data_IF_545602815197
#
_entry.id   IF_545602815197
#
_cell.length_a   1.000
_cell.length_b   1.000
_cell.length_c   1.000
_cell.angle_alpha   90.00
_cell.angle_beta   90.00
_cell.angle_gamma   90.00
#
_symmetry.space_group_name_H-M   'P 1'
#
loop_
_entity.id
_entity.type
_entity.pdbx_description
1 polymer ?
#
# COMPACT_ATOMS: atom_id res chain seq x y z
N UNK A 1 -10.48 4.32 -23.54
CA UNK A 1 -11.17 5.11 -22.87
C UNK A 1 -12.32 5.60 -23.25
N UNK A 2 -13.20 5.11 -22.33
CA UNK A 2 -14.20 5.01 -22.85
C UNK A 2 -15.03 6.74 -22.50
N UNK A 3 -15.93 7.39 -23.62
CA UNK A 3 -16.68 8.77 -24.23
C UNK A 3 -17.39 8.92 -22.79
N UNK A 4 -16.67 9.89 -21.41
CA UNK A 4 -18.10 9.67 -20.13
C UNK A 4 -19.35 10.42 -20.65
N UNK A 5 -19.37 11.52 -22.16
CA UNK A 5 -20.63 11.74 -22.29
C UNK A 5 -21.78 11.10 -22.78
N UNK A 6 -20.70 10.11 -23.51
CA UNK A 6 -21.67 9.19 -24.77
C UNK A 6 -23.14 8.44 -24.74
N UNK A 7 -24.30 8.82 -25.25
CA UNK A 7 -25.70 8.42 -24.56
C UNK A 7 -25.53 6.88 -24.27
N UNK A 8 -24.52 5.78 -24.87
CA UNK A 8 -24.82 4.34 -24.75
C UNK A 8 -24.02 3.96 -23.59
N UNK A 9 -23.47 4.80 -23.12
CA UNK A 9 -22.29 4.42 -22.01
C UNK A 9 -23.38 3.96 -20.39
N UNK A 10 -23.61 2.53 -20.39
CA UNK A 10 -24.41 1.98 -19.39
C UNK A 10 -23.70 2.65 -17.85
N UNK A 11 -24.95 2.06 -16.67
CA UNK A 11 -24.49 2.58 -15.63
C UNK A 11 -23.81 3.32 -15.08
N UNK A 12 -24.21 4.66 -15.52
CA UNK A 12 -24.16 6.13 -15.33
C UNK A 12 -24.14 6.44 -13.39
N UNK A 13 -23.24 7.00 -12.86
CA UNK A 13 -23.37 7.04 -11.52
C UNK A 13 -23.27 8.48 -11.66
N UNK A 14 -23.63 8.98 -10.18
CA UNK A 14 -23.20 10.45 -9.70
C UNK A 14 -22.20 10.40 -9.30
N UNK A 15 -20.99 10.93 -9.29
CA UNK A 15 -19.65 11.36 -8.85
C UNK A 15 -19.47 12.62 -8.45
N UNK A 16 -18.82 13.01 -6.68
CA UNK A 16 -18.05 13.36 -6.42
C UNK A 16 -16.49 14.27 -7.88
N UNK A 17 -16.81 15.81 -8.31
CA UNK A 17 -15.47 15.68 -9.04
C UNK A 17 -15.53 17.24 -8.31
N UNK A 18 -14.11 17.14 -8.00
CA UNK A 18 -13.39 19.23 -7.56
C UNK A 18 -13.22 19.70 -8.43
N UNK A 19 -13.94 20.46 -8.81
CA UNK A 19 -13.67 21.80 -9.86
C UNK A 19 -13.05 22.74 -9.23
N UNK A 20 -11.51 22.91 -9.74
CA UNK A 20 -10.79 23.84 -9.16
C UNK A 20 -11.23 25.02 -9.24
N UNK A 21 -12.03 25.48 -10.27
CA UNK A 21 -12.54 26.83 -10.75
C UNK A 21 -13.63 27.17 -9.64
N UNK A 22 -13.43 28.53 -9.33
CA UNK A 22 -14.27 28.98 -8.30
C UNK A 22 -15.69 29.56 -9.21
N UNK A 23 -16.36 29.22 -9.53
CA UNK A 23 -18.05 29.39 -9.95
C UNK A 23 -18.81 29.10 -8.94
N UNK A 24 -18.91 30.20 -8.25
CA UNK A 24 -19.68 30.31 -7.17
C UNK A 24 -21.32 29.72 -7.26
N UNK A 25 -21.73 28.42 -6.58
CA UNK A 25 -22.63 27.63 -6.94
C UNK A 25 -23.28 26.72 -7.91
N UNK A 26 -21.63 25.89 -8.35
CA UNK A 26 -21.51 24.59 -8.98
C UNK A 26 -21.39 23.79 -8.24
N UNK A 27 -22.34 22.80 -7.98
CA UNK A 27 -22.23 21.80 -7.25
C UNK A 27 -20.74 21.12 -7.64
N UNK A 28 -20.58 20.34 -6.80
CA UNK A 28 -18.92 19.68 -7.37
C UNK A 28 -19.71 18.05 -7.85
N UNK A 29 -19.97 18.28 -8.69
CA UNK A 29 -21.22 16.85 -9.19
C UNK A 29 -20.86 16.46 -10.41
N UNK A 30 -20.08 15.19 -11.19
CA UNK A 30 -20.09 14.68 -12.50
C UNK A 30 -21.16 13.94 -12.72
N UNK A 31 -21.47 12.67 -14.17
CA UNK A 31 -21.60 11.67 -14.43
C UNK A 31 -20.34 11.26 -14.48
N UNK A 32 -20.45 10.07 -14.14
CA UNK A 32 -19.49 9.44 -14.87
C UNK A 32 -19.24 7.65 -14.41
N UNK A 33 -18.34 6.98 -14.06
CA UNK A 33 -18.11 5.75 -13.42
C UNK A 33 -16.73 6.05 -12.20
N UNK A 34 -16.99 4.95 -11.33
CA UNK A 34 -16.31 5.05 -10.05
C UNK A 34 -15.85 3.86 -10.31
N UNK A 35 -13.76 3.86 -9.79
CA UNK A 35 -13.08 2.53 -10.04
C UNK A 35 -12.49 2.60 -8.97
N UNK A 36 -12.53 0.88 -8.48
CA UNK A 36 -11.59 0.69 -7.09
C UNK A 36 -9.89 0.71 -7.63
N UNK A 37 -8.90 0.98 -7.21
CA UNK A 37 -7.52 0.79 -7.29
C UNK A 37 -6.89 -0.14 -6.64
N UNK A 38 -6.62 -0.92 -6.39
CA UNK A 38 -4.96 -1.29 -5.96
C UNK A 38 -3.80 -1.01 -6.68
N UNK A 39 -3.12 -0.24 -5.64
CA UNK A 39 -1.93 0.41 -6.11
C UNK A 39 -0.76 0.08 -4.86
N UNK A 40 0.46 -0.48 -5.58
CA UNK A 40 1.56 -0.87 -4.76
C UNK A 40 2.72 0.89 -4.43
N UNK A 41 2.83 1.25 -3.06
CA UNK A 41 3.32 2.41 -2.85
C UNK A 41 4.90 1.60 -2.64
N UNK A 42 5.93 2.53 -3.08
CA UNK A 42 7.34 1.98 -2.51
C UNK A 42 7.64 2.10 -1.43
N UNK A 43 8.27 1.64 -0.18
CA UNK A 43 8.85 1.50 1.21
C UNK A 43 9.87 3.16 1.20
N UNK A 44 9.19 4.38 2.10
CA UNK A 44 9.66 5.49 1.92
C UNK A 44 11.26 5.20 2.54
N UNK A 45 11.84 4.14 3.34
CA UNK A 45 13.56 3.89 3.80
C UNK A 45 14.37 3.63 2.45
N UNK A 46 13.43 2.67 1.71
CA UNK A 46 15.05 2.19 0.38
C UNK A 46 14.83 3.30 -0.93
N UNK A 47 13.55 4.00 -1.07
CA UNK A 47 13.22 4.73 -2.06
C UNK A 47 12.85 6.18 -1.86
N UNK A 48 13.20 6.82 -0.29
CA UNK A 48 13.16 7.90 -0.45
C UNK A 48 11.26 8.59 -0.37
N UNK A 49 11.62 9.54 -0.31
CA UNK A 49 10.42 10.81 -0.36
C UNK A 49 10.12 10.56 -2.73
N UNK A 50 9.25 9.50 -2.75
CA UNK A 50 9.20 8.87 -3.99
C UNK A 50 7.57 9.13 -3.97
N UNK A 51 7.08 10.47 -4.93
CA UNK A 51 5.42 10.25 -4.55
C UNK A 51 4.66 9.23 -5.66
N UNK A 52 5.49 8.62 -6.57
CA UNK A 52 5.36 7.75 -7.60
C UNK A 52 4.70 6.44 -6.63
N UNK A 53 3.36 5.99 -7.29
CA UNK A 53 2.77 4.34 -6.79
C UNK A 53 2.51 3.17 -8.62
N UNK A 54 2.31 2.04 -8.25
CA UNK A 54 2.30 1.50 -9.48
C UNK A 54 1.24 1.34 -9.03
N UNK A 55 0.23 1.23 -10.42
CA UNK A 55 -1.38 0.67 -9.79
C UNK A 55 -1.24 -0.91 -10.14
N UNK A 56 -1.41 -1.97 -9.81
CA UNK A 56 -1.60 -3.68 -8.83
C UNK A 56 -2.58 -3.80 -10.54
N UNK A 57 -3.79 -3.44 -9.75
CA UNK A 57 -5.14 -3.81 -10.41
C UNK A 57 -6.39 -2.55 -10.24
N UNK A 58 -7.46 -2.30 -11.86
CA UNK A 58 -7.93 -1.19 -11.46
C UNK A 58 -9.66 -2.12 -12.18
N UNK A 59 -10.38 -1.97 -11.31
CA UNK A 59 -11.69 -2.62 -11.39
C UNK A 59 -12.69 -1.53 -11.85
N UNK A 60 -14.53 -1.73 -12.21
CA UNK A 60 -14.74 -0.67 -12.41
C UNK A 60 -15.61 -1.31 -11.18
N UNK A 61 -16.15 -0.07 -10.51
CA UNK A 61 -17.73 -0.56 -9.65
C UNK A 61 -19.04 0.14 -9.70
N UNK A 62 -19.64 -0.64 -9.87
CA UNK A 62 -21.12 -0.82 -10.74
C UNK A 62 -21.90 0.18 -9.53
N UNK A 63 -23.35 0.55 -9.69
CA UNK A 63 -23.67 1.00 -9.14
C UNK A 63 -24.26 0.53 -8.02
N UNK A 64 -24.62 -0.52 -7.85
CA UNK A 64 -24.86 -1.58 -6.55
C UNK A 64 -24.10 -1.78 -5.68
N UNK A 65 -22.15 -1.87 -6.34
CA UNK A 65 -21.45 -2.30 -5.19
C UNK A 65 -20.80 -0.78 -4.88
N UNK A 66 -19.98 -1.17 -3.71
CA UNK A 66 -19.35 0.08 -2.92
C UNK A 66 -17.79 -0.35 -3.78
N UNK A 67 -16.52 0.26 -3.50
CA UNK A 67 -15.52 0.45 -4.27
C UNK A 67 -14.58 -0.34 -3.29
N UNK A 68 -15.02 -0.29 -1.93
CA UNK A 68 -14.35 -1.01 -1.04
C UNK A 68 -14.60 -2.73 -1.16
N UNK A 69 -16.01 -2.94 -1.26
CA UNK A 69 -16.38 -4.03 -1.81
C UNK A 69 -15.72 -4.69 -3.04
N UNK A 70 -15.36 -4.10 -4.01
CA UNK A 70 -14.64 -4.44 -5.50
C UNK A 70 -13.31 -4.67 -5.31
N UNK A 71 -12.94 -3.65 -4.19
CA UNK A 71 -11.38 -3.64 -4.19
C UNK A 71 -10.81 -4.97 -2.93
N UNK A 72 -12.09 -5.52 -2.14
CA UNK A 72 -11.40 -6.76 -1.17
C UNK A 72 -11.56 -8.13 -2.09
N UNK A 73 -12.19 -8.15 -3.16
CA UNK A 73 -12.25 -9.55 -3.91
C UNK A 73 -10.76 -9.27 -4.96
N UNK A 74 -10.17 -8.67 -4.75
CA UNK A 74 -8.71 -7.61 -5.27
C UNK A 74 -7.56 -8.34 -4.22
N UNK A 75 -6.66 -9.14 -4.42
CA UNK A 75 -5.97 -10.09 -5.33
C UNK A 75 -6.54 -11.44 -4.83
N UNK A 76 -6.53 -11.68 -6.16
CA UNK A 76 -7.14 -13.77 -6.10
C UNK A 76 -6.00 -14.01 -4.57
N UNK A 77 -6.83 -14.82 -3.67
CA UNK A 77 -5.92 -15.69 -2.31
C UNK A 77 -5.02 -16.93 -3.32
N UNK A 78 -3.92 -16.14 -2.94
CA UNK A 78 -2.70 -17.15 -3.31
C UNK A 78 -3.28 -18.39 -2.64
N UNK A 79 -3.94 -19.68 -3.07
CA UNK A 79 -4.10 -20.68 -2.25
C UNK A 79 -3.16 -21.13 -1.54
N UNK A 80 -4.20 -22.15 0.11
CA UNK A 80 -3.08 -22.35 0.47
C UNK A 80 -2.30 -23.64 -0.40
N UNK A 81 -0.62 -23.45 0.13
CA UNK A 81 -0.06 -24.43 -0.57
C UNK A 81 -0.48 -25.54 0.03
N UNK A 82 -0.36 -27.12 -0.62
CA UNK A 82 -0.90 -28.03 0.03
C UNK A 82 -0.37 -28.57 1.34
N UNK A 83 -0.13 -27.98 2.09
CA UNK A 83 1.18 -27.76 3.11
C UNK A 83 2.45 -29.17 2.78
N UNK A 84 3.47 -29.74 3.41
CA UNK A 84 3.94 -30.80 3.08
C UNK A 84 3.07 -31.67 3.04
N UNK A 85 4.27 -32.47 1.88
CA UNK A 85 3.51 -34.25 1.83
C UNK A 85 4.03 -35.07 2.77
N UNK A 86 2.81 -35.83 3.65
CA UNK A 86 3.51 -36.50 4.81
C UNK A 86 4.83 -37.39 4.30
N UNK A 87 5.64 -37.25 5.02
CA UNK A 87 7.05 -37.98 4.93
C UNK A 87 7.94 -37.26 4.36
N UNK A 88 7.80 -36.12 3.70
CA UNK A 88 8.61 -35.40 3.49
C UNK A 88 10.10 -34.45 4.50
N UNK A 89 11.05 -35.63 4.34
CA UNK A 89 12.55 -35.26 5.17
C UNK A 89 12.65 -33.47 5.28
N UNK A 90 12.94 -32.84 6.63
CA UNK A 90 12.97 -31.54 6.18
C UNK A 90 14.62 -31.28 6.31
N UNK A 91 15.29 -30.49 5.59
CA UNK A 91 16.45 -30.05 5.69
C UNK A 91 16.62 -29.62 7.15
N UNK A 92 17.73 -30.29 7.65
CA UNK A 92 18.15 -29.93 9.25
C UNK A 92 18.33 -27.75 9.00
N UNK A 93 17.85 -27.37 9.66
CA UNK A 93 18.08 -25.92 9.75
C UNK A 93 19.60 -25.59 10.26
N UNK A 94 20.45 -24.64 9.72
CA UNK A 94 21.50 -24.10 9.98
C UNK A 94 21.44 -23.19 11.53
N UNK A 95 22.39 -23.77 12.29
CA UNK A 95 22.04 -23.25 13.45
C UNK A 95 23.26 -22.23 13.22
N UNK A 96 23.38 -20.66 13.41
CA UNK A 96 24.08 -20.00 13.27
C UNK A 96 24.85 -19.54 15.18
N UNK A 97 25.26 -18.60 15.24
CA UNK A 97 26.45 -18.95 16.55
C UNK A 97 25.63 -17.48 17.14
N UNK A 98 25.16 -17.67 18.53
CA UNK A 98 24.81 -16.55 19.33
C UNK A 98 25.44 -15.74 19.70
N UNK A 99 25.95 -14.26 18.85
CA UNK A 99 26.63 -13.52 19.46
C UNK A 99 26.20 -12.85 20.63
N UNK A 100 26.60 -12.89 21.92
CA UNK A 100 26.84 -12.31 23.04
C UNK A 100 27.14 -11.06 23.43
N UNK A 101 26.39 -9.69 23.17
CA UNK A 101 26.76 -8.40 23.87
C UNK A 101 27.92 -8.51 24.92
N UNK A 102 29.35 -7.85 24.73
CA UNK A 102 30.33 -7.66 25.46
C UNK A 102 29.65 -6.17 26.54
N UNK A 103 29.96 -6.82 28.05
CA UNK A 103 29.38 -5.54 28.97
C UNK A 103 30.77 -4.34 28.20
N UNK A 104 29.66 -3.16 28.69
CA UNK A 104 30.41 -1.83 28.38
C UNK A 104 31.50 -1.52 29.07
N UNK A 105 32.56 -1.00 28.94
CA UNK A 105 34.00 -0.88 30.10
C UNK A 105 33.65 0.14 30.37
N UNK A 106 33.69 1.16 31.34
CA UNK A 106 33.87 2.05 32.33
C UNK A 106 34.91 3.48 31.79
N UNK A 107 34.95 4.19 31.23
CA UNK A 107 36.02 5.04 30.48
C UNK A 107 36.30 5.50 31.66
N UNK A 108 38.11 6.11 32.01
CA UNK A 108 38.50 6.27 33.08
C UNK A 108 38.43 7.97 33.49
N UNK A 109 37.90 8.20 34.37
CA UNK A 109 37.80 9.72 34.73
C UNK A 109 39.36 10.37 34.87
N UNK A 110 39.27 11.28 33.87
CA UNK A 110 40.54 12.38 33.94
C UNK A 110 40.54 13.25 34.96
N UNK A 111 42.15 13.40 36.29
CA UNK A 111 42.17 13.75 37.29
C UNK A 111 41.76 15.64 36.59
N UNK A 112 41.13 16.02 37.05
CA UNK A 112 40.76 17.67 37.45
C UNK A 112 41.99 18.50 37.19
N UNK A 113 42.16 19.77 36.21
CA UNK A 113 43.76 20.05 36.60
C UNK A 113 43.78 21.10 37.54
N UNK A 114 44.85 21.03 38.31
CA UNK A 114 45.35 21.81 39.56
C UNK A 114 44.96 23.12 39.16
N UNK A 115 44.36 24.06 39.59
CA UNK A 115 44.63 25.55 39.34
C UNK A 115 45.39 25.88 40.49
N UNK A 116 46.16 26.94 39.37
CA UNK A 116 47.27 27.72 39.77
C UNK A 116 47.01 28.92 39.99
#
# INVERSE_FOLDING_TARGET
MPRPYAKTLEERSIIYQPNTITIKGNKPINIGHSYSVLTSLPETEETGDTSWAIPLTVERVKSDQTGKQVGSHSPKRRGFSEGRTQGMLQTKRTRHEVIKKAKKARNPKLPSPIAV
#
